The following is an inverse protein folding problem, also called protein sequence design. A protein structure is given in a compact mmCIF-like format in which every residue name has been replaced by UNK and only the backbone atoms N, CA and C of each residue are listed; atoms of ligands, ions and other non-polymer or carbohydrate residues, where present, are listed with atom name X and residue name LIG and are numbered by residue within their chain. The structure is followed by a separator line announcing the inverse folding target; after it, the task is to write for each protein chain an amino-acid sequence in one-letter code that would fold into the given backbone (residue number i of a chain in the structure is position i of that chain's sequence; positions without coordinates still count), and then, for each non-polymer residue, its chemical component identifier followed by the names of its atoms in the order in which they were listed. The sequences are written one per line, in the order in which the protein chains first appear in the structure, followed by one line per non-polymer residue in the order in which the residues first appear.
data_IF_534083891385
#
_entry.id   IF_534083891385
#
_cell.length_a   1.000
_cell.length_b   1.000
_cell.length_c   1.000
_cell.angle_alpha   90.00
_cell.angle_beta   90.00
_cell.angle_gamma   90.00
#
_symmetry.space_group_name_H-M   'P 1'
#
loop_
_entity.id
_entity.type
_entity.pdbx_description
1 polymer ?
#
# COMPACT_ATOMS: atom_id res chain seq x y z
N UNK A 1 -2.29 -48.73 58.89
CA UNK A 1 -3.30 -48.06 59.35
C UNK A 1 -4.11 -47.37 58.89
N UNK A 2 -4.78 -48.12 57.39
CA UNK A 2 -6.45 -47.86 57.94
C UNK A 2 -7.13 -46.46 57.54
N UNK A 3 -7.89 -46.56 57.17
CA UNK A 3 -9.14 -46.81 56.06
C UNK A 3 -9.82 -45.44 55.60
N UNK A 4 -9.99 -45.51 53.85
CA UNK A 4 -11.25 -46.46 53.35
C UNK A 4 -12.11 -45.34 53.02
N UNK A 5 -12.33 -44.73 51.65
CA UNK A 5 -13.73 -45.39 51.62
C UNK A 5 -14.84 -44.22 51.21
N UNK A 6 -15.24 -43.46 49.99
CA UNK A 6 -16.65 -43.50 50.21
C UNK A 6 -16.74 -42.74 49.13
N UNK A 7 -17.72 -43.14 47.56
CA UNK A 7 -18.46 -43.18 46.79
C UNK A 7 -19.82 -43.17 46.94
N UNK A 8 -20.76 -43.02 46.65
CA UNK A 8 -21.86 -42.08 45.79
C UNK A 8 -23.26 -41.77 46.19
N UNK A 9 -23.94 -41.54 45.16
CA UNK A 9 -24.78 -42.48 44.48
C UNK A 9 -25.32 -41.51 42.94
N UNK A 10 -25.46 -42.34 41.87
CA UNK A 10 -26.74 -41.78 40.47
C UNK A 10 -27.61 -41.69 40.88
N UNK A 11 -28.38 -41.05 40.71
CA UNK A 11 -30.33 -41.49 40.30
C UNK A 11 -30.43 -40.58 38.68
N UNK A 12 -30.52 -40.72 37.65
CA UNK A 12 -31.69 -41.44 36.86
C UNK A 12 -32.70 -40.19 36.95
N UNK A 13 -33.21 -39.54 36.01
CA UNK A 13 -33.93 -40.01 35.17
C UNK A 13 -35.32 -39.14 35.12
N UNK A 14 -35.44 -38.34 33.81
CA UNK A 14 -37.00 -38.28 33.01
C UNK A 14 -36.68 -37.29 31.57
N UNK A 15 -37.20 -37.97 31.17
CA UNK A 15 -37.72 -37.74 29.50
C UNK A 15 -38.77 -36.58 29.02
N UNK A 16 -39.19 -36.09 28.14
CA UNK A 16 -40.49 -34.76 27.68
C UNK A 16 -41.54 -36.02 27.82
N UNK A 17 -42.54 -34.98 27.43
CA UNK A 17 -43.84 -35.76 27.16
C UNK A 17 -43.86 -34.60 25.28
N UNK A 18 -44.11 -35.39 24.04
CA UNK A 18 -44.48 -34.89 23.02
C UNK A 18 -45.95 -34.86 22.81
N UNK A 19 -46.08 -33.68 22.48
CA UNK A 19 -47.66 -33.31 21.78
C UNK A 19 -47.31 -32.32 20.38
N UNK A 20 -47.46 -32.54 19.52
CA UNK A 20 -48.78 -33.06 18.44
C UNK A 20 -49.30 -32.08 17.60
N UNK A 21 -48.93 -31.59 16.90
CA UNK A 21 -49.97 -31.56 15.58
C UNK A 21 -50.59 -30.36 15.49
N UNK A 22 -50.32 -29.07 14.53
CA UNK A 22 -51.56 -29.18 13.21
C UNK A 22 -50.63 -28.24 12.74
N UNK A 23 -50.19 -28.78 11.02
CA UNK A 23 -50.55 -27.58 10.08
C UNK A 23 -51.59 -26.96 9.80
N UNK A 24 -51.11 -25.39 9.19
CA UNK A 24 -52.34 -25.02 8.64
C UNK A 24 -51.56 -23.94 7.28
N UNK A 25 -51.78 -24.50 6.19
CA UNK A 25 -51.61 -23.34 5.13
C UNK A 25 -52.36 -22.28 5.18
N UNK A 26 -51.48 -21.01 4.71
CA UNK A 26 -51.81 -19.85 4.03
C UNK A 26 -51.52 -19.18 3.12
N UNK A 27 -51.78 -18.92 1.98
CA UNK A 27 -51.13 -18.89 1.34
C UNK A 27 -51.29 -17.20 0.80
N UNK A 28 -50.18 -16.75 0.46
CA UNK A 28 -49.83 -15.21 -0.49
C UNK A 28 -50.54 -14.25 -0.53
N UNK A 29 -49.89 -13.34 -0.22
CA UNK A 29 -50.51 -11.95 -0.93
C UNK A 29 -48.78 -11.22 -0.88
N UNK A 30 -48.56 -10.81 -2.10
CA UNK A 30 -47.67 -10.13 -2.93
C UNK A 30 -48.42 -8.47 -2.08
N UNK A 31 -47.18 -7.38 -1.56
CA UNK A 31 -47.24 -6.57 -1.31
C UNK A 31 -45.94 -5.55 -1.36
N UNK A 32 -46.19 -5.15 -3.10
CA UNK A 32 -44.58 -4.42 -3.15
C UNK A 32 -44.81 -2.74 -2.94
N UNK A 33 -43.71 -2.49 -1.43
CA UNK A 33 -43.82 -1.78 -1.07
C UNK A 33 -42.39 -0.47 -2.25
N UNK A 34 -42.63 0.38 -3.22
CA UNK A 34 -41.73 1.39 -4.07
C UNK A 34 -41.46 2.33 -2.77
N UNK A 35 -40.22 1.87 -2.14
CA UNK A 35 -39.42 3.40 -1.69
C UNK A 35 -39.06 4.57 -2.29
N UNK A 36 -39.96 5.39 -2.59
CA UNK A 36 -39.91 6.43 -3.03
C UNK A 36 -38.47 6.96 -2.41
N UNK A 37 -37.20 7.10 -3.52
CA UNK A 37 -35.78 8.13 -2.80
C UNK A 37 -36.33 9.69 -3.21
N UNK A 38 -36.68 10.52 -2.16
CA UNK A 38 -36.19 12.12 -2.30
C UNK A 38 -35.42 12.37 -2.37
N UNK A 39 -35.07 12.90 -3.35
CA UNK A 39 -33.44 13.30 -3.54
C UNK A 39 -33.83 15.12 -3.02
N UNK A 40 -33.23 15.40 -1.94
CA UNK A 40 -33.03 16.45 -2.08
C UNK A 40 -31.66 17.62 -2.30
N UNK A 41 -32.04 18.11 -4.01
CA UNK A 41 -30.96 19.04 -4.33
C UNK A 41 -30.65 20.37 -3.71
N UNK A 42 -29.93 20.62 -2.78
CA UNK A 42 -29.49 21.98 -2.50
C UNK A 42 -28.34 22.74 -3.50
N UNK A 43 -28.76 23.38 -4.15
CA UNK A 43 -28.00 23.95 -4.80
C UNK A 43 -27.72 25.53 -4.20
N UNK A 44 -26.48 25.74 -3.97
CA UNK A 44 -25.47 26.92 -3.00
C UNK A 44 -24.77 27.36 -3.93
N UNK A 45 -25.37 28.27 -5.13
CA UNK A 45 -24.28 28.85 -6.43
C UNK A 45 -23.61 29.76 -5.33
N UNK A 46 -21.57 29.73 -5.47
CA UNK A 46 -20.80 30.65 -4.71
C UNK A 46 -20.40 31.22 -6.88
N UNK A 47 -20.79 32.77 -6.76
CA UNK A 47 -20.09 33.32 -8.00
C UNK A 47 -18.84 33.46 -7.33
N UNK A 48 -17.79 33.09 -8.33
CA UNK A 48 -16.35 33.13 -8.28
C UNK A 48 -16.34 34.07 -9.70
N UNK A 49 -15.89 35.73 -9.05
CA UNK A 49 -15.28 36.42 -10.09
C UNK A 49 -13.76 36.29 -10.54
N UNK A 50 -13.59 35.84 -11.73
CA UNK A 50 -12.49 36.28 -12.70
C UNK A 50 -11.81 37.69 -12.60
N UNK A 51 -10.87 38.08 -12.40
CA UNK A 51 -10.23 39.37 -11.98
C UNK A 51 -9.11 39.21 -13.59
N UNK A 52 -8.85 39.73 -13.99
CA UNK A 52 -8.24 39.41 -15.62
C UNK A 52 -7.00 40.29 -15.50
N UNK A 53 -5.73 39.83 -15.97
CA UNK A 53 -4.78 40.44 -16.15
C UNK A 53 -4.08 40.13 -17.04
N UNK A 54 -3.91 40.35 -18.32
CA UNK A 54 -2.81 40.64 -19.03
C UNK A 54 -1.97 41.28 -19.19
N UNK A 55 -1.18 40.57 -20.12
CA UNK A 55 0.12 42.05 -21.15
C UNK A 55 1.89 41.41 -20.46
N UNK A 56 2.83 41.37 -20.88
CA UNK A 56 3.22 41.81 -22.33
C UNK A 56 4.41 40.94 -22.44
N UNK A 57 4.45 41.00 -23.74
CA UNK A 57 5.33 40.20 -24.84
C UNK A 57 6.85 40.58 -24.57
N UNK A 58 7.56 39.98 -24.80
CA UNK A 58 9.19 40.34 -25.58
C UNK A 58 9.84 39.52 -25.01
N UNK A 59 10.35 38.81 -26.57
CA UNK A 59 11.51 37.95 -26.44
C UNK A 59 13.23 38.41 -27.23
N UNK A 60 13.66 37.54 -26.97
CA UNK A 60 15.22 37.72 -28.30
C UNK A 60 14.62 36.19 -28.33
N UNK A 61 15.47 35.61 -29.77
CA UNK A 61 15.61 34.76 -30.66
C UNK A 61 16.69 33.60 -30.09
N UNK A 62 17.04 33.12 -30.62
CA UNK A 62 18.08 31.42 -29.70
C UNK A 62 19.25 31.57 -30.30
N UNK A 63 20.12 31.05 -29.35
CA UNK A 63 21.43 31.54 -29.65
C UNK A 63 21.57 29.96 -29.23
N UNK A 64 22.30 28.88 -30.26
CA UNK A 64 22.82 27.70 -30.45
C UNK A 64 23.82 27.52 -28.95
N UNK A 65 23.45 26.60 -28.03
CA UNK A 65 24.81 25.61 -27.18
C UNK A 65 24.31 24.80 -27.01
N UNK A 66 24.95 23.37 -27.73
CA UNK A 66 25.76 22.22 -27.38
C UNK A 66 25.95 22.23 -25.95
N UNK A 67 24.90 21.89 -24.93
CA UNK A 67 25.56 21.24 -23.63
C UNK A 67 24.99 20.10 -23.11
N UNK A 68 25.97 19.46 -23.01
CA UNK A 68 26.35 18.36 -22.50
C UNK A 68 25.12 18.47 -21.33
N UNK A 69 24.42 17.23 -20.73
CA UNK A 69 23.51 17.22 -19.82
C UNK A 69 24.56 16.39 -18.80
N UNK A 70 24.55 17.19 -17.63
CA UNK A 70 24.95 17.00 -16.56
C UNK A 70 24.31 15.54 -15.81
N UNK A 71 25.96 14.61 -15.63
CA UNK A 71 25.52 13.16 -15.12
C UNK A 71 25.18 13.73 -13.73
N UNK A 72 23.78 13.73 -13.06
CA UNK A 72 23.40 14.18 -12.07
C UNK A 72 24.31 13.24 -10.67
N UNK A 73 25.55 13.60 -10.17
CA UNK A 73 26.20 12.99 -9.01
C UNK A 73 25.04 12.22 -7.95
N UNK A 74 24.30 11.04 -7.93
CA UNK A 74 23.56 10.72 -6.72
C UNK A 74 25.15 10.58 -5.98
N UNK A 75 24.17 11.80 -4.93
CA UNK A 75 25.06 11.96 -3.79
C UNK A 75 25.14 10.56 -3.03
N UNK A 76 25.65 9.55 -2.42
CA UNK A 76 26.58 8.46 -1.69
C UNK A 76 26.72 9.42 -0.40
N UNK A 77 26.00 9.91 0.48
CA UNK A 77 25.86 10.25 2.35
C UNK A 77 25.33 9.35 2.65
N UNK A 78 25.92 8.92 3.71
CA UNK A 78 25.60 8.30 4.61
C UNK A 78 24.69 9.17 5.71
N UNK A 79 23.49 9.43 6.14
CA UNK A 79 23.33 10.64 6.97
C UNK A 79 23.46 9.57 8.23
N UNK A 80 23.38 10.52 9.57
CA UNK A 80 23.38 9.79 10.54
C UNK A 80 22.27 9.95 11.59
N UNK A 81 20.75 10.31 10.16
CA UNK A 81 19.89 10.27 10.41
C UNK A 81 19.24 9.16 11.20
N UNK A 82 17.61 9.52 11.81
CA UNK A 82 17.27 7.85 12.20
C UNK A 82 16.20 7.75 10.51
N UNK A 83 16.19 6.67 10.55
CA UNK A 83 15.85 6.72 8.60
C UNK A 83 16.53 5.99 7.62
N UNK A 84 17.81 6.00 8.25
CA UNK A 84 19.13 5.69 7.04
C UNK A 84 19.11 4.23 7.54
N UNK A 85 20.38 3.31 6.46
CA UNK A 85 20.64 1.95 6.96
C UNK A 85 21.58 2.05 7.76
N UNK A 86 22.71 3.09 8.24
CA UNK A 86 23.26 3.29 9.58
C UNK A 86 22.26 3.40 11.12
N UNK A 87 21.31 3.95 11.01
CA UNK A 87 20.62 4.25 12.01
C UNK A 87 19.52 3.52 12.56
N UNK A 88 19.08 2.20 11.63
CA UNK A 88 17.98 1.58 11.16
C UNK A 88 18.54 0.38 12.36
N UNK A 89 17.75 0.04 12.97
CA UNK A 89 17.96 -1.32 14.35
C UNK A 89 18.01 -2.80 13.52
N UNK A 90 18.39 -3.64 13.90
CA UNK A 90 18.81 -5.34 13.57
C UNK A 90 19.33 -5.71 12.21
N UNK A 91 19.73 -4.90 11.63
CA UNK A 91 20.15 -4.89 10.31
C UNK A 91 21.60 -5.82 10.68
N UNK A 92 21.76 -6.71 9.49
CA UNK A 92 23.09 -6.90 9.52
C UNK A 92 24.43 -6.64 9.24
N UNK A 93 25.59 -7.09 9.21
CA UNK A 93 26.51 -6.46 8.65
C UNK A 93 26.83 -6.39 7.40
N UNK A 94 26.39 -7.48 6.51
CA UNK A 94 25.87 -8.12 5.16
C UNK A 94 25.06 -6.94 4.59
N UNK A 95 23.99 -6.98 5.27
CA UNK A 95 22.90 -5.83 4.67
C UNK A 95 23.31 -4.56 4.66
N UNK A 96 24.00 -3.94 5.39
CA UNK A 96 24.51 -2.78 5.27
C UNK A 96 26.03 -2.80 4.85
N UNK A 97 26.76 -3.65 3.88
CA UNK A 97 27.59 -3.56 2.63
C UNK A 97 27.24 -3.89 1.56
N UNK A 98 25.84 -4.67 1.43
CA UNK A 98 24.69 -4.62 0.49
C UNK A 98 24.13 -3.43 -0.37
N UNK A 99 23.43 -2.73 0.98
CA UNK A 99 22.84 -1.82 0.89
C UNK A 99 23.42 -0.24 1.42
N UNK A 100 23.07 0.96 0.61
CA UNK A 100 23.23 2.24 0.71
C UNK A 100 21.76 3.13 0.86
N UNK A 101 22.14 4.19 1.59
CA UNK A 101 21.17 5.32 1.24
C UNK A 101 21.36 6.10 0.01
N UNK A 102 20.54 6.80 -0.50
CA UNK A 102 20.72 7.46 -2.18
C UNK A 102 19.65 8.39 -1.79
N UNK A 103 20.01 9.72 -1.93
CA UNK A 103 19.12 10.91 -2.57
C UNK A 103 19.44 11.53 -3.29
N UNK A 104 18.04 11.29 -4.42
CA UNK A 104 17.33 11.66 -5.66
C UNK A 104 17.05 12.76 -5.70
N UNK A 105 17.75 13.79 -6.62
CA UNK A 105 16.38 15.25 -6.93
C UNK A 105 15.92 14.64 -8.22
N UNK A 106 14.31 14.51 -7.86
CA UNK A 106 13.20 13.55 -9.06
C UNK A 106 11.79 14.20 -8.73
N UNK A 107 11.45 14.92 -10.08
CA UNK A 107 9.93 15.55 -9.89
C UNK A 107 9.86 16.48 -9.31
N UNK A 108 10.93 17.20 -8.70
CA UNK A 108 11.17 18.19 -7.76
C UNK A 108 11.23 18.28 -6.23
N UNK A 109 11.57 16.76 -6.01
CA UNK A 109 11.46 16.27 -4.91
C UNK A 109 12.92 15.63 -4.41
N UNK A 110 13.47 15.75 -3.22
CA UNK A 110 14.38 14.75 -2.89
C UNK A 110 13.98 13.52 -2.27
N UNK A 111 14.19 12.51 -3.10
CA UNK A 111 13.78 11.41 -2.55
C UNK A 111 14.60 10.56 -2.00
N UNK A 112 14.80 9.86 -1.43
CA UNK A 112 15.13 9.09 -0.36
C UNK A 112 14.88 7.42 -1.32
N UNK A 113 15.84 6.70 -1.08
CA UNK A 113 15.73 5.15 -1.24
C UNK A 113 16.99 4.56 -0.78
N UNK A 114 16.33 3.38 -0.38
CA UNK A 114 17.98 2.16 0.02
C UNK A 114 17.79 1.22 -1.03
N UNK A 115 18.94 1.43 -1.81
CA UNK A 115 19.71 0.59 -2.62
C UNK A 115 20.55 -0.54 -2.53
N UNK A 116 20.45 -1.76 -3.98
CA UNK A 116 21.52 -2.59 -3.23
C UNK A 116 21.27 -4.24 -4.27
N UNK A 117 21.95 -4.21 -4.58
CA UNK A 117 22.33 -6.02 -5.44
C UNK A 117 22.15 -5.49 -6.65
N UNK A 118 22.35 -6.11 -7.37
CA UNK A 118 22.46 -5.75 -9.03
C UNK A 118 21.59 -7.31 -10.30
N UNK A 119 21.40 -6.44 -11.09
CA UNK A 119 20.68 -7.21 -11.80
C UNK A 119 19.27 -6.25 -12.36
N UNK A 120 17.95 -7.23 -12.64
CA UNK A 120 16.96 -6.08 -13.46
C UNK A 120 16.60 -5.77 -12.25
N UNK A 121 15.74 -3.97 -12.12
CA UNK A 121 15.79 -2.81 -11.42
C UNK A 121 14.27 -3.88 -10.96
N UNK A 122 14.18 -3.73 -9.37
CA UNK A 122 12.64 -4.19 -8.61
C UNK A 122 12.75 -2.85 -7.97
N UNK A 123 11.37 -1.92 -7.70
CA UNK A 123 10.85 -1.19 -6.82
C UNK A 123 9.89 -1.46 -5.76
N UNK A 124 9.98 -1.59 -4.57
CA UNK A 124 9.69 -1.73 -3.71
C UNK A 124 8.87 -0.66 -3.06
N UNK A 125 7.83 -0.60 -2.71
CA UNK A 125 7.28 0.55 -2.06
C UNK A 125 6.04 0.24 -0.90
N UNK A 126 6.58 0.50 0.10
CA UNK A 126 5.83 0.62 1.49
C UNK A 126 4.67 1.08 1.52
N UNK A 127 4.28 0.57 2.58
CA UNK A 127 2.49 1.26 3.39
C UNK A 127 3.02 1.92 4.26
N UNK A 128 1.64 2.19 4.89
CA UNK A 128 1.76 3.32 5.81
C UNK A 128 1.33 2.39 7.21
N UNK A 129 2.18 2.68 8.06
CA UNK A 129 2.99 3.93 8.88
C UNK A 129 4.26 3.65 8.80
N UNK A 130 4.42 2.95 7.53
CA UNK A 130 5.87 1.94 7.45
C UNK A 130 6.75 3.15 6.48
N UNK A 131 7.99 2.45 6.60
CA UNK A 131 9.06 3.26 5.55
C UNK A 131 10.15 1.96 4.95
N UNK A 132 10.56 2.34 4.15
CA UNK A 132 11.70 1.22 3.12
C UNK A 132 12.13 0.20 4.85
N UNK A 133 12.34 0.04 5.31
CA UNK A 133 12.58 -0.35 6.55
C UNK A 133 11.58 -2.17 6.17
N UNK A 134 10.38 -1.53 6.20
CA UNK A 134 9.43 -2.81 6.32
C UNK A 134 9.83 -4.14 5.40
N UNK A 135 10.49 -3.56 4.16
CA UNK A 135 11.56 -4.41 3.04
C UNK A 135 12.27 -5.57 3.62
N UNK A 136 12.98 -4.70 4.99
CA UNK A 136 14.76 -5.56 5.53
C UNK A 136 14.42 -6.78 5.17
N UNK A 137 13.99 -7.51 5.85
CA UNK A 137 13.97 -8.69 5.93
C UNK A 137 14.19 -9.94 4.83
N UNK A 138 13.42 -9.18 3.49
CA UNK A 138 13.34 -9.94 2.12
C UNK A 138 14.42 -9.60 0.96
N UNK A 139 14.97 -8.25 1.39
CA UNK A 139 16.03 -7.09 0.22
C UNK A 139 17.05 -7.95 0.54
N UNK A 140 17.66 -9.03 1.67
CA UNK A 140 19.04 -9.34 1.40
C UNK A 140 19.01 -10.23 -0.22
N UNK A 141 18.14 -11.18 0.36
CA UNK A 141 18.48 -12.64 -0.48
C UNK A 141 17.24 -12.08 -2.14
N UNK A 142 16.67 -10.88 -2.29
CA UNK A 142 16.20 -10.04 -3.68
C UNK A 142 17.29 -9.47 -4.13
N UNK A 143 18.38 -9.29 -3.63
CA UNK A 143 19.60 -8.23 -3.54
C UNK A 143 20.56 -9.76 -4.63
N UNK A 144 20.43 -10.50 -4.41
CA UNK A 144 21.24 -11.99 -4.99
C UNK A 144 20.45 -11.68 -6.60
N UNK A 145 19.57 -11.53 -6.80
CA UNK A 145 19.04 -11.68 -8.72
C UNK A 145 18.47 -10.18 -9.05
N UNK A 146 18.10 -9.30 -8.27
CA UNK A 146 18.08 -8.08 -8.72
C UNK A 146 17.98 -6.60 -8.23
N UNK A 147 18.86 -6.15 -9.07
CA UNK A 147 18.67 -4.33 -8.20
C UNK A 147 17.70 -3.90 -7.91
N UNK A 148 17.79 -4.17 -6.11
CA UNK A 148 16.58 -3.81 -5.16
C UNK A 148 17.06 -2.33 -5.00
N UNK A 149 15.46 -1.53 -5.12
CA UNK A 149 15.23 -0.36 -4.77
C UNK A 149 14.00 0.16 -3.70
N UNK A 150 14.57 0.09 -2.56
CA UNK A 150 12.98 0.33 -1.88
C UNK A 150 13.32 1.39 -1.03
N UNK A 151 12.03 2.49 -1.52
CA UNK A 151 11.59 3.87 -1.34
C UNK A 151 11.35 4.24 -0.20
N UNK A 152 11.65 5.46 0.28
CA UNK A 152 10.62 6.18 1.14
C UNK A 152 9.72 7.52 0.13
N UNK A 153 8.30 7.17 -0.21
CA UNK A 153 7.57 7.53 -0.29
C UNK A 153 7.58 9.15 -0.17
N UNK A 154 7.16 10.08 -0.86
CA UNK A 154 6.91 11.37 -0.12
C UNK A 154 6.22 11.72 0.81
N UNK A 155 6.89 12.44 1.67
CA UNK A 155 6.35 13.25 3.06
C UNK A 155 7.00 11.55 3.71
N UNK A 156 7.61 10.26 3.74
CA UNK A 156 7.96 9.05 4.51
C UNK A 156 9.16 9.51 4.83
N UNK A 157 9.56 9.18 6.05
CA UNK A 157 10.84 8.22 5.90
C UNK A 157 11.88 9.88 6.08
N UNK A 158 12.86 9.63 5.00
CA UNK A 158 13.64 10.29 4.52
C UNK A 158 13.87 11.29 3.45
N UNK A 159 12.32 11.09 3.06
CA UNK A 159 12.48 11.67 1.65
C UNK A 159 11.41 13.00 2.44
N UNK A 160 11.38 13.90 1.36
CA UNK A 160 11.11 15.88 1.18
C UNK A 160 9.66 15.20 1.51
N UNK A 161 8.88 16.23 2.70
CA UNK A 161 7.43 16.55 3.35
C UNK A 161 7.10 17.67 2.47
N UNK A 162 6.54 17.60 1.24
CA UNK A 162 6.34 19.02 0.69
C UNK A 162 4.48 19.11 1.48
N UNK A 163 4.24 20.29 1.74
CA UNK A 163 2.62 20.61 1.81
C UNK A 163 1.36 20.02 1.12
N UNK A 164 1.85 19.39 -0.04
CA UNK A 164 1.39 19.20 -1.08
C UNK A 164 1.68 17.69 -1.83
N UNK A 165 0.73 17.21 -3.29
CA UNK A 165 1.66 16.89 -3.88
C UNK A 165 1.12 15.03 -3.61
N UNK A 166 0.02 14.61 -2.57
CA UNK A 166 0.19 13.18 -2.10
C UNK A 166 -0.95 12.41 -2.62
N UNK A 167 -1.87 12.78 -3.94
CA UNK A 167 -2.34 11.90 -4.47
C UNK A 167 -1.53 10.95 -5.48
N UNK A 168 -2.23 10.08 -5.92
CA UNK A 168 -1.79 8.78 -6.33
C UNK A 168 -1.04 9.22 -7.45
N UNK A 169 -1.25 10.33 -8.31
CA UNK A 169 -1.07 10.76 -9.90
C UNK A 169 0.10 11.60 -9.60
N UNK A 170 0.64 12.16 -8.22
CA UNK A 170 1.60 12.95 -7.76
C UNK A 170 2.81 11.94 -7.61
N UNK A 171 2.68 10.71 -6.68
CA UNK A 171 2.99 9.64 -6.41
C UNK A 171 4.09 8.94 -7.07
N UNK A 172 3.11 8.86 -8.31
CA UNK A 172 3.13 7.78 -9.57
C UNK A 172 4.26 8.22 -10.01
N UNK A 173 4.49 9.58 -10.47
CA UNK A 173 5.38 10.42 -11.39
C UNK A 173 6.52 10.93 -10.27
N UNK A 174 6.55 10.97 -8.88
CA UNK A 174 7.46 11.13 -8.48
C UNK A 174 8.47 9.43 -8.42
N UNK A 175 7.78 8.62 -8.18
CA UNK A 175 8.13 6.96 -8.42
C UNK A 175 8.75 7.01 -9.88
N UNK A 176 8.60 7.45 -10.72
CA UNK A 176 8.35 6.92 -12.36
C UNK A 176 10.04 8.08 -12.67
N UNK A 177 9.86 9.43 -12.27
CA UNK A 177 11.23 10.57 -12.00
C UNK A 177 12.11 9.72 -11.48
N UNK A 178 12.21 9.17 -10.35
CA UNK A 178 12.96 8.20 -9.11
C UNK A 178 13.56 7.11 -10.22
N UNK A 179 13.11 6.51 -10.51
CA UNK A 179 13.32 5.65 -11.61
C UNK A 179 14.22 5.67 -13.12
N UNK A 180 13.72 6.97 -13.68
CA UNK A 180 15.06 7.48 -14.94
C UNK A 180 15.89 8.08 -14.35
N UNK A 181 16.33 8.70 -13.24
CA UNK A 181 17.21 9.61 -12.48
C UNK A 181 18.07 8.57 -12.46
N UNK A 182 17.51 6.88 -11.44
CA UNK A 182 18.64 6.01 -11.45
C UNK A 182 18.72 5.07 -12.63
N UNK A 183 18.43 5.45 -14.15
CA UNK A 183 18.98 4.82 -15.55
C UNK A 183 17.93 3.92 -15.67
N UNK A 184 16.94 3.56 -14.86
CA UNK A 184 15.93 2.24 -15.35
C UNK A 184 14.43 2.47 -16.30
N UNK A 185 14.81 2.40 -17.26
CA UNK A 185 13.20 2.58 -17.89
C UNK A 185 13.25 1.73 -17.76
N UNK A 186 12.63 0.63 -17.64
CA UNK A 186 11.64 -0.71 -17.25
C UNK A 186 12.02 -1.51 -16.26
N UNK A 187 11.37 -1.77 -14.98
CA UNK A 187 11.82 -2.42 -14.00
C UNK A 187 10.27 -3.11 -13.32
N UNK A 188 10.24 -4.13 -12.51
CA UNK A 188 9.34 -4.80 -11.40
C UNK A 188 9.04 -3.70 -10.19
N UNK A 189 8.12 -4.36 -10.43
CA UNK A 189 7.18 -3.30 -8.73
C UNK A 189 6.69 -4.27 -7.97
N UNK A 190 6.90 -4.06 -6.68
CA UNK A 190 5.90 -4.35 -5.15
C UNK A 190 5.36 -3.57 -4.82
N UNK A 191 3.98 -2.88 -4.33
CA UNK A 191 3.61 -2.49 -3.52
C UNK A 191 2.95 -2.91 -2.73
N UNK A 192 2.90 -2.22 -1.12
CA UNK A 192 2.30 -2.72 0.23
C UNK A 192 1.10 -1.97 0.50
N UNK A 193 0.21 -2.11 0.77
CA UNK A 193 -0.92 -0.66 1.39
C UNK A 193 -0.80 0.28 0.29
N UNK A 194 -0.73 1.34 1.48
CA UNK A 194 -0.76 2.85 0.66
C UNK A 194 -0.12 2.64 -0.64
N UNK A 195 1.06 1.68 -0.29
CA UNK A 195 2.38 1.37 -1.15
C UNK A 195 1.54 0.83 -2.66
N UNK A 196 0.52 0.15 -2.78
CA UNK A 196 0.29 -0.62 -3.11
C UNK A 196 -0.86 0.15 -4.11
N UNK A 197 -1.67 1.17 -3.71
CA UNK A 197 -2.64 1.89 -4.15
C UNK A 197 -1.57 2.94 -4.97
N UNK A 198 -0.29 3.28 -4.76
CA UNK A 198 0.78 4.02 -5.52
C UNK A 198 1.14 3.07 -6.31
N UNK A 199 1.72 2.36 -6.22
CA UNK A 199 2.26 1.06 -7.52
C UNK A 199 0.84 1.14 -8.13
N UNK A 200 -0.23 0.62 -8.01
CA UNK A 200 -1.35 0.63 -9.31
C UNK A 200 -1.39 2.04 -10.41
N UNK A 201 -1.41 2.82 -9.49
CA UNK A 201 -1.16 4.62 -10.04
C UNK A 201 -0.30 4.39 -10.93
N UNK A 202 1.51 4.13 -10.77
CA UNK A 202 2.31 4.03 -11.40
C UNK A 202 2.12 3.09 -12.84
N UNK A 203 1.87 1.80 -12.24
CA UNK A 203 1.55 0.63 -13.35
C UNK A 203 0.56 1.18 -14.53
N UNK A 204 -0.33 1.81 -13.96
CA UNK A 204 -1.24 2.60 -15.06
C UNK A 204 -0.93 3.65 -15.78
N UNK A 205 -0.40 4.69 -14.75
CA UNK A 205 -0.26 5.83 -15.55
C UNK A 205 1.24 5.46 -16.58
N UNK A 206 2.43 4.83 -16.44
CA UNK A 206 3.48 4.27 -16.98
C UNK A 206 3.23 2.55 -17.62
N UNK A 207 2.31 2.72 -18.11
CA UNK A 207 2.13 0.84 -18.37
C UNK A 207 3.41 0.57 -19.48
N UNK A 208 4.27 0.98 -19.98
CA UNK A 208 5.44 0.55 -20.65
C UNK A 208 6.51 0.55 -19.76
N UNK A 209 6.45 1.31 -18.46
CA UNK A 209 7.55 0.95 -18.02
C UNK A 209 8.00 0.03 -17.00
N UNK A 210 6.37 -0.58 -16.62
CA UNK A 210 6.55 -1.67 -14.94
C UNK A 210 6.04 -2.87 -16.22
N UNK A 211 7.34 -3.81 -16.19
CA UNK A 211 7.45 -5.31 -16.69
C UNK A 211 6.05 -6.35 -16.10
N UNK A 212 6.35 -6.34 -14.55
CA UNK A 212 5.19 -6.84 -13.53
C UNK A 212 4.87 -5.93 -12.73
N UNK A 213 3.69 -6.53 -11.54
CA UNK A 213 3.36 -6.10 -10.51
C UNK A 213 2.71 -6.68 -9.19
N UNK A 214 3.39 -6.66 -8.31
CA UNK A 214 2.72 -7.23 -7.22
C UNK A 214 2.24 -6.35 -6.15
N UNK A 215 1.16 -7.04 -5.96
CA UNK A 215 0.10 -5.79 -5.24
C UNK A 215 -0.36 -6.88 -3.87
N UNK A 216 0.25 -6.20 -2.27
CA UNK A 216 0.10 -6.62 -1.28
C UNK A 216 -1.01 -6.47 -0.44
N UNK A 217 -1.69 -6.56 0.04
CA UNK A 217 -2.50 -6.48 1.10
C UNK A 217 -3.19 -5.12 0.74
N UNK A 218 -4.30 -5.02 0.95
CA UNK A 218 -5.68 -4.12 0.73
C UNK A 218 -5.93 -4.50 -0.31
N UNK A 219 -7.73 -4.66 -0.52
CA UNK A 219 -8.59 -4.99 -1.21
C UNK A 219 -8.79 -3.83 -2.51
N UNK A 220 -7.60 -3.99 -3.72
CA UNK A 220 -7.72 -3.18 -4.93
C UNK A 220 -7.73 -1.11 -4.40
N UNK A 221 -7.64 -0.26 -5.34
CA UNK A 221 -7.15 0.83 -5.44
C UNK A 221 -8.51 1.29 -5.21
N UNK A 222 -8.44 2.47 -3.90
CA UNK A 222 -10.09 2.84 -4.09
C UNK A 222 -10.50 3.81 -5.36
N UNK A 223 -11.68 3.89 -5.26
CA UNK A 223 -12.33 4.36 -6.66
C UNK A 223 -12.34 3.41 -7.52
N UNK A 224 -12.05 2.15 -7.64
CA UNK A 224 -12.27 0.90 -8.16
C UNK A 224 -13.48 0.17 -8.45
N UNK A 225 -14.02 0.31 -7.62
CA UNK A 225 -15.10 -0.33 -6.57
C UNK A 225 -15.88 -0.05 -6.11
N UNK A 226 -17.44 0.11 -5.44
CA UNK A 226 -18.44 0.78 -4.60
C UNK A 226 -17.52 0.96 -3.16
N UNK A 227 -17.44 2.27 -3.01
CA UNK A 227 -16.98 2.97 -1.82
C UNK A 227 -17.73 2.00 -0.53
N UNK A 228 -16.81 1.14 0.88
CA UNK A 228 -17.51 0.75 1.92
C UNK A 228 -18.62 2.18 2.30
N UNK A 229 -19.59 1.19 2.90
CA UNK A 229 -20.54 2.20 3.77
C UNK A 229 -19.93 3.00 4.73
N UNK A 230 -20.38 4.00 5.42
CA UNK A 230 -19.92 4.84 6.41
C UNK A 230 -20.19 4.38 7.66
N UNK A 231 -21.25 2.72 7.73
CA UNK A 231 -20.99 2.29 9.02
C UNK A 231 -21.25 0.90 8.38
N UNK A 232 -19.81 0.50 8.71
CA UNK A 232 -19.63 -1.23 8.59
C UNK A 232 -19.44 -1.77 9.69
N UNK A 233 -19.19 -3.32 9.96
CA UNK A 233 -19.36 -3.97 11.37
C UNK A 233 -17.63 -3.73 11.89
N UNK A 234 -18.19 -4.26 13.07
CA UNK A 234 -17.17 -3.83 13.86
C UNK A 234 -15.72 -4.27 13.96
N UNK A 235 -15.84 -5.35 13.30
CA UNK A 235 -14.20 -5.91 12.63
C UNK A 235 -13.60 -5.24 11.62
N UNK A 236 -14.66 -5.16 10.98
CA UNK A 236 -14.19 -4.13 9.57
C UNK A 236 -13.55 -2.61 10.04
N UNK A 237 -14.79 -2.01 10.98
CA UNK A 237 -14.84 -0.87 11.53
C UNK A 237 -13.01 -0.43 11.84
N UNK A 238 -12.75 -1.51 12.72
CA UNK A 238 -11.47 -1.43 13.78
C UNK A 238 -10.24 -1.73 12.53
N UNK A 239 -10.64 -2.30 11.25
CA UNK A 239 -9.43 -2.48 10.21
C UNK A 239 -9.51 -1.06 9.58
N UNK A 240 -10.47 -0.08 9.45
CA UNK A 240 -10.72 1.21 8.71
C UNK A 240 -10.34 2.00 9.05
N UNK A 241 -10.64 2.23 10.47
CA UNK A 241 -10.84 3.24 11.35
C UNK A 241 -9.77 4.52 11.18
N UNK A 242 -8.89 4.35 10.61
CA UNK A 242 -7.69 5.65 10.42
C UNK A 242 -7.54 5.74 9.35
N UNK A 243 -8.35 5.37 8.21
CA UNK A 243 -8.81 5.76 6.67
C UNK A 243 -9.49 7.29 6.82
N UNK A 244 -10.30 7.37 7.78
CA UNK A 244 -11.23 8.75 7.80
C UNK A 244 -11.14 9.44 9.07
N UNK A 245 -10.36 9.05 9.71
CA UNK A 245 -9.62 9.66 10.81
C UNK A 245 -8.13 10.20 10.47
N UNK A 246 -7.56 9.76 9.89
CA UNK A 246 -6.23 10.56 9.16
C UNK A 246 -6.63 11.33 8.32
N UNK A 247 -7.65 11.65 7.42
CA UNK A 247 -8.37 12.54 6.68
C UNK A 247 -8.59 14.12 7.34
N UNK A 248 -8.75 13.95 8.54
CA UNK A 248 -9.06 15.15 9.35
C UNK A 248 -8.01 15.94 9.59
N UNK A 249 -8.48 17.54 8.99
CA UNK A 249 -7.63 18.23 8.64
C UNK A 249 -7.08 19.26 9.91
N UNK A 250 -6.78 20.55 9.72
CA UNK A 250 -6.08 21.51 10.61
C UNK A 250 -5.35 20.78 11.69
N UNK A 251 -4.68 19.96 11.57
CA UNK A 251 -3.48 19.27 12.38
C UNK A 251 -3.78 18.86 13.55
N UNK A 252 -5.53 18.59 13.60
CA UNK A 252 -6.07 17.84 14.61
C UNK A 252 -6.10 16.23 14.96
N UNK A 253 -5.50 15.43 14.12
CA UNK A 253 -4.50 14.04 14.33
C UNK A 253 -3.32 14.17 15.08
N UNK A 254 -2.63 14.95 14.17
CA UNK A 254 -1.27 15.85 14.84
C UNK A 254 -1.08 15.91 16.06
N UNK A 255 -2.13 16.88 16.38
CA UNK A 255 -2.27 17.20 18.22
C UNK A 255 -2.75 16.13 19.12
N UNK A 256 -3.35 15.32 18.56
CA UNK A 256 -3.96 13.79 19.27
C UNK A 256 -3.35 12.76 19.14
N UNK A 257 -1.91 12.65 17.94
CA UNK A 257 -0.92 11.91 18.12
C UNK A 257 -0.15 11.71 18.72
N UNK A 258 0.74 13.56 18.47
CA UNK A 258 1.89 13.78 19.25
C UNK A 258 2.36 13.37 20.82
N UNK A 259 3.52 12.84 20.87
CA UNK A 259 3.23 11.86 22.47
C UNK A 259 2.17 11.04 22.84
N UNK A 260 2.00 10.33 21.56
CA UNK A 260 1.25 9.12 22.08
C UNK A 260 0.92 7.78 20.72
N UNK A 261 2.46 8.16 20.16
CA UNK A 261 2.84 7.83 18.45
C UNK A 261 2.81 6.03 19.23
N UNK A 262 3.32 5.37 20.57
CA UNK A 262 2.91 3.78 20.85
C UNK A 262 1.42 3.58 20.81
N UNK A 263 0.37 4.44 21.33
CA UNK A 263 -0.76 3.92 21.25
C UNK A 263 -1.29 3.97 20.09
N UNK A 264 -1.20 5.03 19.37
CA UNK A 264 -1.58 5.30 17.89
C UNK A 264 -1.67 4.29 17.23
N UNK A 265 -0.07 3.93 16.65
CA UNK A 265 0.17 3.50 15.93
C UNK A 265 0.39 1.79 16.06
N UNK A 266 0.92 1.58 17.69
CA UNK A 266 0.70 0.27 18.06
C UNK A 266 -0.54 -0.21 18.11
N UNK A 267 -1.57 0.40 18.18
CA UNK A 267 -3.31 0.14 18.16
C UNK A 267 -2.83 -0.50 16.79
N UNK A 268 -3.01 0.52 15.84
CA UNK A 268 -3.11 0.37 13.85
C UNK A 268 -2.18 -1.30 13.64
N UNK A 269 -1.16 -1.39 14.24
CA UNK A 269 -0.49 -2.57 14.12
C UNK A 269 -0.91 -3.60 14.77
N UNK A 270 -1.24 -3.65 15.66
CA UNK A 270 -2.55 -4.96 16.73
C UNK A 270 -3.94 -5.43 15.79
N UNK A 271 -4.30 -4.32 15.32
CA UNK A 271 -5.57 -4.37 14.49
C UNK A 271 -5.30 -5.24 13.20
N UNK A 272 -4.39 -4.82 12.43
CA UNK A 272 -4.15 -5.57 11.13
C UNK A 272 -3.58 -6.63 11.55
N UNK A 273 -3.71 -6.93 12.38
CA UNK A 273 -2.82 -8.57 12.70
C UNK A 273 -1.50 -9.20 13.61
N UNK A 274 -1.24 -7.69 14.33
CA UNK A 274 -0.20 -8.03 14.93
C UNK A 274 1.00 -8.41 14.51
N UNK A 275 1.72 -9.20 14.83
CA UNK A 275 3.09 -9.96 14.63
C UNK A 275 4.17 -9.20 14.39
N UNK A 276 4.31 -7.74 14.17
CA UNK A 276 5.67 -6.98 14.11
C UNK A 276 6.45 -6.73 15.38
N UNK A 277 7.85 -6.97 15.06
CA UNK A 277 8.86 -7.33 16.51
C UNK A 277 8.66 -5.76 16.89
N UNK A 278 8.66 -5.93 18.52
CA UNK A 278 8.37 -4.87 19.39
C UNK A 278 9.76 -3.56 18.72
N UNK A 279 11.02 -4.26 18.20
CA UNK A 279 11.57 -3.35 18.15
C UNK A 279 11.46 -2.65 16.56
N UNK A 280 10.74 -3.07 15.51
CA UNK A 280 10.60 -2.39 14.42
C UNK A 280 9.35 -1.61 15.18
N UNK A 281 7.97 -1.95 15.71
CA UNK A 281 7.38 -0.69 16.23
C UNK A 281 8.28 0.32 17.09
N UNK A 282 8.79 -0.07 18.06
CA UNK A 282 9.70 1.20 18.17
C UNK A 282 10.40 2.17 17.84
N UNK A 283 11.06 1.40 16.72
CA UNK A 283 11.74 2.40 15.30
C UNK A 283 10.55 3.26 14.33
N UNK A 284 9.69 2.85 13.93
CA UNK A 284 8.58 3.16 13.56
C UNK A 284 8.37 4.40 14.62
N UNK A 285 7.54 4.03 15.67
CA UNK A 285 7.04 5.49 16.34
C UNK A 285 8.39 6.04 16.87
N UNK A 286 9.48 6.26 16.73
CA UNK A 286 10.47 7.44 16.91
C UNK A 286 10.79 8.31 15.60
N UNK A 287 10.56 7.37 14.59
CA UNK A 287 10.49 8.11 12.85
C UNK A 287 9.41 9.37 13.68
N UNK A 288 7.79 8.75 13.22
CA UNK A 288 7.29 9.15 13.48
C UNK A 288 6.72 10.37 14.73
N UNK A 289 7.78 10.62 15.97
CA UNK A 289 7.23 11.61 16.81
C UNK A 289 8.10 12.94 16.18
N UNK A 290 8.92 12.54 14.94
CA UNK A 290 9.38 14.46 14.55
C UNK A 290 8.17 14.59 13.56
N UNK A 291 7.49 15.41 14.18
CA UNK A 291 6.50 16.86 13.42
C UNK A 291 6.23 16.58 12.19
N UNK A 292 7.63 17.07 11.24
CA UNK A 292 7.24 16.85 9.91
C UNK A 292 6.89 15.45 9.41
N UNK A 293 7.54 14.30 9.91
CA UNK A 293 7.41 13.14 9.15
C UNK A 293 5.97 12.54 9.99
N UNK A 294 5.28 12.73 11.35
CA UNK A 294 4.38 12.43 11.31
C UNK A 294 2.70 13.31 10.76
N UNK A 295 2.93 14.68 10.64
CA UNK A 295 2.20 15.63 9.18
C UNK A 295 2.44 14.93 8.22
N UNK A 296 3.49 14.66 7.26
CA UNK A 296 3.96 13.98 6.00
C UNK A 296 2.79 13.12 5.90
N UNK A 297 2.92 11.71 7.05
CA UNK A 297 2.61 10.17 7.58
C UNK A 297 1.04 10.60 6.88
N UNK A 298 -0.06 11.25 7.28
CA UNK A 298 -1.02 11.99 7.14
C UNK A 298 -1.86 12.19 5.49
N UNK A 299 -0.43 12.61 4.77
CA UNK A 299 -0.61 13.60 3.44
C UNK A 299 -1.66 12.37 2.29
N UNK A 300 -1.19 11.26 2.51
CA UNK A 300 -1.63 10.37 1.68
C UNK A 300 -3.11 10.54 1.67
N UNK A 301 -3.58 10.42 2.82
CA UNK A 301 -5.28 10.12 3.51
C UNK A 301 -6.24 10.95 3.16
N UNK A 302 -5.53 12.70 3.24
CA UNK A 302 -5.78 13.97 3.17
C UNK A 302 -5.93 14.16 1.40
N UNK A 303 -5.16 13.44 0.98
CA UNK A 303 -5.26 13.40 -0.91
C UNK A 303 -6.43 12.26 -1.77
N UNK A 304 -7.21 11.68 -0.66
CA UNK A 304 -7.91 10.99 -0.77
C UNK A 304 -9.26 10.84 -1.90
N UNK A 305 -9.70 11.95 -1.88
CA UNK A 305 -10.51 12.36 -3.08
C UNK A 305 -10.15 12.43 -4.26
N UNK A 306 -8.77 13.19 -4.48
CA UNK A 306 -8.35 13.10 -5.63
C UNK A 306 -7.48 11.95 -6.12
N UNK A 307 -7.21 10.93 -5.05
CA UNK A 307 -6.91 9.55 -5.20
C UNK A 307 -8.10 8.83 -5.80
N UNK A 308 -9.01 9.11 -5.12
CA UNK A 308 -10.91 8.16 -5.97
C UNK A 308 -10.87 8.53 -7.51
N UNK A 309 -10.99 10.22 -7.49
CA UNK A 309 -11.13 10.69 -9.22
C UNK A 309 -9.85 10.13 -9.68
N UNK A 310 -8.92 10.08 -9.66
CA UNK A 310 -8.03 9.40 -10.52
C UNK A 310 -8.45 7.91 -10.55
N UNK A 311 -8.05 7.43 -9.54
CA UNK A 311 -8.57 5.63 -10.17
C UNK A 311 -9.36 5.14 -10.47
N UNK A 312 -10.77 6.05 -10.67
CA UNK A 312 -12.15 5.82 -11.09
C UNK A 312 -11.56 5.88 -12.67
N UNK A 313 -11.00 6.82 -13.43
CA UNK A 313 -10.41 7.23 -14.85
C UNK A 313 -9.28 6.41 -14.71
N UNK A 314 -8.69 5.74 -14.38
CA UNK A 314 -7.28 4.32 -14.26
C UNK A 314 -8.19 3.42 -15.08
N UNK A 315 -9.58 3.01 -14.20
CA UNK A 315 -10.01 1.76 -14.57
C UNK A 315 -10.70 1.81 -15.85
N UNK A 316 -10.64 2.70 -16.46
CA UNK A 316 -11.40 2.83 -17.63
C UNK A 316 -10.31 1.60 -18.47
N UNK A 317 -9.02 1.49 -18.10
CA UNK A 317 -8.02 1.05 -18.99
C UNK A 317 -7.27 -0.30 -18.09
N UNK A 318 -7.37 -1.26 -18.48
CA UNK A 318 -6.53 -2.61 -17.96
C UNK A 318 -5.73 -2.63 -17.83
N UNK A 319 -4.41 -2.96 -16.78
CA UNK A 319 -2.97 -3.23 -16.87
C UNK A 319 -3.12 -4.51 -17.73
N UNK A 320 -2.05 -4.75 -18.56
CA UNK A 320 -1.51 -5.89 -19.53
C UNK A 320 -0.19 -6.23 -18.46
N UNK A 321 0.31 -5.95 -18.19
CA UNK A 321 1.71 -6.81 -17.56
C UNK A 321 0.70 -7.52 -16.72
N UNK A 322 1.66 -8.77 -16.45
CA UNK A 322 1.28 -9.63 -15.35
C UNK A 322 1.30 -8.75 -13.82
N UNK A 323 0.12 -8.85 -13.20
CA UNK A 323 -0.54 -9.10 -11.67
C UNK A 323 -0.20 -10.27 -11.02
N UNK A 324 0.26 -10.05 -9.48
CA UNK A 324 0.02 -10.88 -8.66
C UNK A 324 -0.41 -9.88 -7.71
N UNK A 325 -1.59 -10.33 -7.16
CA UNK A 325 -2.40 -10.57 -5.99
C UNK A 325 -2.20 -11.14 -5.18
N UNK A 326 -1.45 -10.96 -3.51
CA UNK A 326 -1.20 -11.22 -2.61
C UNK A 326 -1.81 -10.57 -1.22
N UNK A 327 -2.53 -11.61 -0.29
CA UNK A 327 -3.12 -11.46 0.50
C UNK A 327 -2.99 -12.31 1.69
N UNK A 328 -2.95 -12.12 3.07
CA UNK A 328 -2.87 -13.05 4.44
C UNK A 328 -3.89 -13.74 4.60
N UNK A 329 -3.55 -14.91 5.08
CA UNK A 329 -5.11 -15.05 5.32
C UNK A 329 -5.97 -15.35 6.33
N UNK A 330 -5.32 -14.28 7.43
CA UNK A 330 -5.76 -14.05 8.47
C UNK A 330 -6.22 -12.41 8.25
N UNK A 331 -5.75 -11.61 6.99
CA UNK A 331 -6.33 -10.41 6.69
C UNK A 331 -7.52 -10.49 4.89
N UNK A 332 -6.93 -9.68 4.28
CA UNK A 332 -7.49 -9.92 2.85
C UNK A 332 -8.09 -11.13 2.00
N UNK A 333 -6.77 -11.79 2.17
CA UNK A 333 -6.38 -13.60 1.43
C UNK A 333 -6.37 -13.30 0.15
N UNK A 334 -7.70 -14.00 -0.76
CA UNK A 334 -8.09 -13.97 -1.59
C UNK A 334 -8.84 -12.49 -2.64
N UNK A 335 -9.22 -12.13 -1.61
CA UNK A 335 -9.83 -10.20 -2.27
C UNK A 335 -9.08 -9.52 -2.65
N UNK A 336 -7.51 -9.29 -2.18
CA UNK A 336 -6.74 -8.53 -2.97
C UNK A 336 -6.79 -9.11 -4.84
N UNK A 337 -6.21 -10.31 -4.80
CA UNK A 337 -6.25 -10.20 -6.12
C UNK A 337 -7.94 -10.56 -6.99
N UNK A 338 -8.66 -10.66 -6.46
CA UNK A 338 -10.09 -10.94 -6.95
C UNK A 338 -10.47 -9.21 -7.62
N UNK A 339 -10.03 -8.46 -6.20
CA UNK A 339 -10.17 -6.51 -6.46
C UNK A 339 -9.46 -6.30 -8.10
N UNK A 340 -8.38 -7.34 -8.61
CA UNK A 340 -7.50 -6.73 -9.71
C UNK A 340 -8.10 -7.56 -11.11
N UNK A 341 -9.29 -7.97 -11.07
CA UNK A 341 -9.80 -8.86 -12.06
C UNK A 341 -10.76 -7.85 -13.24
N UNK A 342 -11.32 -6.81 -12.37
CA UNK A 342 -12.19 -6.07 -13.16
C UNK A 342 -10.94 -4.87 -14.29
N UNK A 343 -9.64 -4.76 -13.91
CA UNK A 343 -8.71 -3.45 -14.13
C UNK A 343 -7.77 -4.37 -14.50
N UNK A 344 -7.64 -5.39 -15.17
CA UNK A 344 -6.20 -6.07 -14.99
C UNK A 344 -6.98 -7.36 -16.19
N UNK A 345 -5.60 -7.58 -17.34
CA UNK A 345 -6.07 -8.79 -17.85
C UNK A 345 -5.15 -10.10 -17.65
N UNK A 346 -4.09 -10.13 -16.83
CA UNK A 346 -3.41 -11.33 -16.66
C UNK A 346 -3.60 -10.94 -14.70
N UNK A 347 -3.94 -11.51 -13.62
CA UNK A 347 -4.20 -11.57 -12.29
C UNK A 347 -3.99 -12.80 -11.97
N UNK A 348 -3.48 -13.11 -11.38
CA UNK A 348 -2.53 -14.36 -10.35
C UNK A 348 -2.74 -13.88 -8.58
N UNK A 349 -2.91 -15.10 -7.68
CA UNK A 349 -3.90 -14.98 -6.39
C UNK A 349 -2.20 -16.17 -5.73
N UNK A 350 -1.93 -15.14 -4.67
CA UNK A 350 -1.50 -15.81 -3.89
C UNK A 350 -1.66 -15.51 -2.46
N UNK A 351 -2.31 -16.56 -1.45
CA UNK A 351 -2.74 -16.39 -0.15
C UNK A 351 -1.78 -16.97 0.98
N UNK A 352 -0.75 -16.15 1.63
CA UNK A 352 -0.01 -16.48 2.88
C UNK A 352 -1.00 -17.22 3.90
N UNK A 353 -0.44 -18.16 4.26
CA UNK A 353 -0.92 -18.99 5.61
C UNK A 353 -0.55 -17.98 6.85
N UNK A 354 -1.13 -17.91 8.08
CA UNK A 354 -0.56 -17.91 9.30
C UNK A 354 -0.19 -16.21 9.00
N UNK A 355 -0.64 -15.60 8.29
CA UNK A 355 -0.15 -13.93 8.00
C UNK A 355 -1.36 -13.32 8.24
N UNK A 356 -1.18 -12.06 8.51
CA UNK A 356 -2.08 -10.53 8.62
C UNK A 356 -1.91 -9.97 7.34
N UNK A 357 -2.24 -8.69 8.21
CA UNK A 357 -2.01 -7.91 6.73
C UNK A 357 0.06 -7.38 7.05
N UNK A 358 0.77 -7.35 8.06
CA UNK A 358 1.90 -7.28 7.80
C UNK A 358 2.99 -8.52 7.10
N UNK A 359 3.02 -8.46 5.83
CA UNK A 359 3.39 -9.98 5.26
C UNK A 359 4.73 -10.14 5.46
N UNK A 360 5.59 -8.91 4.92
CA UNK A 360 7.07 -8.83 4.99
C UNK A 360 7.70 -8.97 6.58
N UNK A 361 6.77 -8.96 7.57
CA UNK A 361 7.36 -8.66 9.19
C UNK A 361 6.64 -10.34 9.60
N UNK A 362 5.31 -10.79 9.25
CA UNK A 362 5.14 -12.03 9.73
C UNK A 362 5.43 -13.02 8.99
N UNK A 363 5.57 -12.98 7.68
CA UNK A 363 5.98 -14.32 7.14
C UNK A 363 7.09 -14.06 5.89
N UNK A 364 8.17 -12.98 6.08
CA UNK A 364 9.18 -12.42 5.11
C UNK A 364 9.79 -14.08 4.38
N UNK A 365 9.85 -15.11 4.92
CA UNK A 365 9.96 -15.93 3.93
C UNK A 365 9.20 -16.52 2.93
N UNK A 366 7.93 -16.80 3.69
CA UNK A 366 6.93 -17.10 2.83
C UNK A 366 6.41 -16.03 1.11
N UNK A 367 6.43 -14.64 1.64
CA UNK A 367 6.65 -13.32 0.63
C UNK A 367 7.54 -13.61 -0.03
N UNK A 368 9.02 -13.82 -0.02
CA UNK A 368 10.22 -13.69 -0.23
C UNK A 368 9.97 -14.93 -1.50
N UNK A 369 9.46 -15.81 -0.85
CA UNK A 369 9.17 -17.16 -1.70
C UNK A 369 7.63 -16.71 -2.80
N UNK A 370 7.23 -16.53 -2.48
CA UNK A 370 6.01 -16.06 -3.48
C UNK A 370 6.12 -14.48 -4.65
N UNK A 371 7.11 -14.22 -4.21
CA UNK A 371 8.04 -12.97 -5.03
C UNK A 371 8.38 -13.08 -6.09
N UNK A 372 10.00 -14.14 -5.13
CA UNK A 372 10.65 -14.79 -6.41
C UNK A 372 10.29 -15.81 -7.43
N UNK A 373 9.24 -16.47 -6.73
CA UNK A 373 8.49 -17.23 -8.33
C UNK A 373 7.83 -16.54 -9.48
N UNK A 374 7.15 -15.32 -8.64
CA UNK A 374 6.57 -14.91 -9.87
C UNK A 374 7.29 -13.34 -10.77
N UNK A 375 8.25 -12.96 -9.65
CA UNK A 375 9.43 -12.20 -10.53
C UNK A 375 10.08 -12.43 -11.46
N UNK A 376 10.74 -14.31 -11.29
CA UNK A 376 11.75 -15.18 -12.41
C UNK A 376 10.67 -15.89 -13.35
N UNK A 377 8.83 -15.44 -12.90
CA UNK A 377 8.14 -16.12 -14.17
C UNK A 377 8.59 -15.15 -15.74
N UNK A 378 8.41 -16.30 -16.67
CA UNK A 378 8.13 -15.93 -18.08
C UNK A 378 7.08 -15.51 -18.38
N UNK A 379 6.79 -14.14 -19.20
CA UNK A 379 5.62 -13.29 -19.59
C UNK A 379 5.13 -14.22 -20.21
N UNK A 380 3.46 -14.70 -20.41
CA UNK A 380 2.79 -15.22 -21.07
C UNK A 380 3.41 -15.08 -22.91
N UNK A 381 3.09 -13.79 -22.47
CA UNK A 381 3.23 -12.84 -24.41
C UNK A 381 4.63 -13.71 -24.95
N UNK A 382 5.70 -14.30 -23.74
CA UNK A 382 6.86 -14.34 -24.88
C UNK A 382 7.20 -15.71 -24.97
N UNK A 383 6.33 -16.80 -25.27
CA UNK A 383 6.15 -18.07 -25.49
C UNK A 383 5.23 -18.41 -26.76
N UNK A 384 4.65 -17.27 -27.14
CA UNK A 384 3.79 -17.40 -28.24
C UNK A 384 4.54 -16.99 -29.72
N UNK A 385 5.77 -16.41 -29.20
CA UNK A 385 6.93 -15.98 -30.93
C UNK A 385 8.18 -16.88 -30.98
N UNK A 386 8.16 -18.00 -30.72
CA UNK A 386 8.94 -18.99 -31.39
C UNK A 386 8.44 -19.47 -32.63
N UNK A 387 8.91 -19.60 -33.64
CA UNK A 387 8.41 -20.02 -34.83
C UNK A 387 8.44 -21.85 -34.70
N UNK A 388 7.23 -22.21 -35.13
CA UNK A 388 7.55 -23.71 -35.36
C UNK A 388 8.26 -23.97 -36.50
N UNK A 389 9.46 -24.58 -35.91
CA UNK A 389 10.39 -25.38 -37.09
C UNK A 389 9.97 -25.68 -38.25
N UNK A 390 9.82 -26.15 -38.94
CA UNK A 390 9.68 -27.22 -40.25
C UNK A 390 10.53 -27.80 -40.63
#
# INVERSE_FOLDING_TARGET
MTNASAEPPSSEGAEPPSHGGRRSSRRSLLGGLIATVVAVSVFGGWALTTADASMHAGGPAPGDASTSVPRTTVATTSPKALGSVTNSPGLSADFRRTFSDHFIEANGLRQHAVIGGEGPPLLLVHGWPENWYAWRLIMPELARHFTVIAVDQRGIGLTEKPPTGYDTGTLAKDLAALMDELGHERFSLVGHDTGMITAYALAADFPERVERVAFAEVPGPPGVGPSPPLFVPEPLNNRLWHIPFNRVDDKLVEQLVTGREDLFYGYEFAVQGGGVPQQAMDYYFRLLSDPERLTGSFGFYRAWDATLAQNEKRAETKLTMPVLGIGGADSWGPAVADSFKPVATDVRSTVIPDAGHWLAEQAPDALLATLTQFLNSRSAAATSALPAEK
#
